data_IF_648983572146
#
_entry.id   IF_648983572146
#
_cell.length_a   1.000
_cell.length_b   1.000
_cell.length_c   1.000
_cell.angle_alpha   90.00
_cell.angle_beta   90.00
_cell.angle_gamma   90.00
#
_symmetry.space_group_name_H-M   'P 1'
#
loop_
_entity.id
_entity.type
_entity.pdbx_description
1 polymer ?
#
# COMPACT_ATOMS: atom_id res chain seq x y z
N UNK A 1 5.68 -6.86 17.87
CA UNK A 1 5.22 -8.36 17.78
C UNK A 1 4.04 -7.68 15.92
N UNK A 2 4.17 -8.14 15.14
CA UNK A 2 3.43 -7.99 13.88
C UNK A 2 1.96 -8.62 13.72
N UNK A 3 0.83 -7.47 14.16
CA UNK A 3 -0.48 -8.18 14.48
C UNK A 3 -1.06 -8.47 13.11
N UNK A 4 -1.59 -9.66 12.74
CA UNK A 4 -1.94 -10.12 11.09
C UNK A 4 -3.60 -10.25 11.24
N UNK A 5 -4.34 -9.42 11.95
CA UNK A 5 -5.48 -9.80 11.89
C UNK A 5 -6.18 -9.65 10.24
N UNK A 6 -6.68 -10.65 9.95
CA UNK A 6 -7.09 -11.39 8.39
C UNK A 6 -8.32 -10.65 7.92
N UNK A 7 -9.22 -9.76 9.18
CA UNK A 7 -10.30 -8.87 8.40
C UNK A 7 -9.63 -7.10 8.27
N UNK A 8 -8.08 -7.06 8.66
CA UNK A 8 -7.75 -5.70 8.35
C UNK A 8 -7.13 -5.31 6.80
N UNK A 9 -8.41 -5.04 6.37
CA UNK A 9 -7.92 -4.48 4.75
C UNK A 9 -6.13 -4.04 4.29
N UNK A 10 -5.63 -3.46 5.60
CA UNK A 10 -4.69 -2.00 5.41
C UNK A 10 -3.67 -3.43 6.04
N UNK A 11 -3.34 -4.81 5.93
CA UNK A 11 -2.71 -5.75 6.66
C UNK A 11 -1.33 -5.67 5.84
N UNK A 12 -1.61 -5.25 4.32
CA UNK A 12 0.18 -4.90 3.55
C UNK A 12 0.54 -3.89 3.15
N UNK A 13 -0.35 -2.88 3.67
CA UNK A 13 0.30 -1.21 4.45
C UNK A 13 0.76 -1.61 5.64
N UNK A 14 0.63 -1.85 6.73
CA UNK A 14 0.59 -2.33 7.90
C UNK A 14 2.31 -3.16 8.39
N UNK A 15 2.33 -4.31 7.03
CA UNK A 15 3.64 -4.96 6.99
C UNK A 15 4.57 -4.40 6.52
N UNK A 16 4.69 -3.20 5.24
CA UNK A 16 5.61 -2.40 4.72
C UNK A 16 5.96 -1.64 5.47
N UNK A 17 5.04 -1.10 6.82
CA UNK A 17 5.45 0.13 7.93
C UNK A 17 6.46 -0.88 8.56
N UNK A 18 5.80 -1.74 9.08
CA UNK A 18 6.94 -3.03 9.99
C UNK A 18 7.77 -3.32 9.45
N UNK A 19 7.75 -4.06 8.44
CA UNK A 19 9.47 -3.91 7.72
C UNK A 19 10.56 -3.27 7.34
N UNK A 20 9.82 -1.82 7.46
CA UNK A 20 10.89 -0.26 7.19
C UNK A 20 11.06 -0.08 8.74
N UNK A 21 10.55 -0.84 10.02
CA UNK A 21 10.79 -0.58 10.98
C UNK A 21 11.86 -1.33 11.91
N UNK A 22 11.63 -2.45 11.41
CA UNK A 22 12.82 -3.43 11.84
C UNK A 22 13.92 -3.48 10.29
N UNK A 23 13.51 -3.15 9.40
CA UNK A 23 14.97 -2.61 8.38
C UNK A 23 15.92 -1.81 9.18
N UNK A 24 15.00 -0.48 9.87
CA UNK A 24 16.00 0.38 10.83
C UNK A 24 16.78 -0.24 11.92
N UNK A 25 15.86 -0.92 13.02
CA UNK A 25 16.41 -1.68 13.92
C UNK A 25 17.53 -2.65 13.70
N UNK A 26 17.26 -3.39 12.55
CA UNK A 26 18.50 -4.39 11.94
C UNK A 26 19.94 -3.60 11.41
N UNK A 27 19.53 -2.31 11.16
CA UNK A 27 20.66 -0.98 10.87
C UNK A 27 21.52 -0.56 11.63
N UNK A 28 20.65 -0.33 12.84
CA UNK A 28 21.03 0.01 14.23
C UNK A 28 22.36 -0.81 15.42
N UNK A 29 21.65 -2.06 15.02
CA UNK A 29 22.44 -3.01 15.73
C UNK A 29 23.37 -3.67 14.68
N UNK A 30 23.35 -3.26 13.67
CA UNK A 30 24.64 -3.86 12.62
C UNK A 30 24.86 -5.33 12.57
N UNK A 31 22.97 -6.11 12.11
CA UNK A 31 23.15 -7.23 11.48
C UNK A 31 23.30 -6.82 10.16
N UNK A 32 24.02 -7.65 9.56
CA UNK A 32 24.38 -7.25 7.82
C UNK A 32 24.27 -8.68 7.32
N UNK A 33 24.74 -9.91 7.84
CA UNK A 33 24.34 -11.18 7.34
C UNK A 33 22.53 -11.41 6.85
N UNK A 34 22.65 -12.32 5.87
CA UNK A 34 21.09 -12.60 5.87
C UNK A 34 20.34 -14.03 6.63
N UNK A 35 21.05 -14.31 7.05
CA UNK A 35 20.46 -15.58 8.35
C UNK A 35 20.53 -14.48 9.66
N UNK A 36 21.10 -13.88 10.43
CA UNK A 36 20.60 -13.39 10.89
C UNK A 36 19.19 -12.29 11.08
N UNK A 37 19.19 -11.60 9.51
CA UNK A 37 18.15 -11.21 9.70
C UNK A 37 17.02 -11.22 9.33
N UNK A 38 17.08 -12.81 8.48
CA UNK A 38 15.38 -13.77 8.40
C UNK A 38 15.29 -14.47 9.60
N UNK A 39 16.17 -14.86 10.40
CA UNK A 39 16.18 -15.24 11.57
C UNK A 39 14.92 -13.52 13.13
N UNK A 40 15.87 -12.74 12.94
CA UNK A 40 14.99 -11.68 13.44
C UNK A 40 14.11 -11.31 13.16
N UNK A 41 13.72 -11.34 11.79
CA UNK A 41 11.99 -11.19 10.94
C UNK A 41 11.15 -12.09 12.00
N UNK A 42 11.32 -13.25 11.62
CA UNK A 42 10.62 -14.39 12.34
C UNK A 42 10.58 -14.66 13.55
N UNK A 43 11.39 -13.85 14.62
CA UNK A 43 11.58 -13.60 16.06
C UNK A 43 10.69 -12.64 16.70
N UNK A 44 11.08 -11.33 15.72
CA UNK A 44 10.02 -9.75 16.01
C UNK A 44 8.24 -9.69 15.54
N UNK A 45 8.38 -10.54 14.19
CA UNK A 45 7.19 -10.07 13.86
C UNK A 45 5.91 -11.47 14.38
N UNK A 46 6.33 -12.58 14.96
CA UNK A 46 5.87 -13.61 15.41
C UNK A 46 5.25 -14.60 15.48
N UNK A 47 4.43 -15.43 15.93
CA UNK A 47 4.18 -16.62 16.21
C UNK A 47 3.51 -17.01 14.66
N UNK A 48 2.23 -16.04 14.29
CA UNK A 48 1.61 -16.51 13.28
C UNK A 48 2.05 -15.82 11.44
N UNK A 49 3.29 -15.29 11.63
CA UNK A 49 4.30 -14.75 10.51
C UNK A 49 5.00 -16.05 10.46
N UNK A 50 5.82 -16.96 11.64
CA UNK A 50 6.67 -17.95 11.36
C UNK A 50 5.81 -19.36 11.02
N UNK A 51 4.48 -19.39 11.48
CA UNK A 51 3.35 -20.69 11.02
C UNK A 51 3.21 -20.49 9.32
N UNK A 52 3.08 -18.75 9.14
CA UNK A 52 3.25 -18.48 7.90
C UNK A 52 4.33 -19.14 6.88
N UNK A 53 5.19 -18.83 7.41
CA UNK A 53 6.52 -18.87 6.92
C UNK A 53 6.84 -20.59 6.74
N UNK A 54 6.83 -21.24 7.90
CA UNK A 54 7.12 -22.53 7.89
C UNK A 54 5.28 -23.09 7.52
N UNK A 55 4.55 -23.19 6.48
CA UNK A 55 3.53 -23.39 5.84
C UNK A 55 3.88 -23.04 4.12
N UNK A 56 4.64 -21.93 3.71
CA UNK A 56 5.00 -21.60 2.57
C UNK A 56 6.43 -22.30 2.15
N UNK A 57 7.48 -22.50 3.17
CA UNK A 57 8.31 -23.35 3.24
C UNK A 57 8.40 -24.44 2.46
N UNK A 58 7.25 -25.65 3.42
CA UNK A 58 6.51 -26.64 3.29
C UNK A 58 6.05 -27.30 1.94
N UNK A 59 5.65 -26.03 1.56
CA UNK A 59 4.81 -25.54 -0.04
C UNK A 59 6.18 -25.99 -1.09
N UNK A 60 7.12 -25.24 -0.49
CA UNK A 60 8.44 -24.66 -1.72
C UNK A 60 9.16 -25.67 -1.54
N UNK A 61 9.45 -26.73 -2.06
CA UNK A 61 10.81 -27.46 -2.54
C UNK A 61 11.56 -26.97 -2.79
N UNK A 62 13.11 -27.25 -2.13
CA UNK A 62 13.94 -26.98 -2.88
C UNK A 62 14.53 -27.00 -4.49
N UNK A 63 14.53 -26.13 -5.10
CA UNK A 63 14.71 -26.39 -6.56
C UNK A 63 16.18 -26.85 -6.96
N UNK A 64 16.81 -27.72 -7.12
CA UNK A 64 17.97 -27.76 -7.21
C UNK A 64 18.90 -27.76 -5.95
N UNK A 65 18.13 -27.89 -4.58
CA UNK A 65 19.00 -28.32 -3.21
C UNK A 65 19.50 -26.80 -2.94
N UNK A 66 18.72 -25.99 -3.77
CA UNK A 66 18.49 -24.59 -3.34
C UNK A 66 17.60 -24.25 -2.26
N UNK A 67 17.99 -23.76 -1.03
CA UNK A 67 16.33 -23.14 -0.73
C UNK A 67 15.77 -22.20 -0.86
N UNK A 68 13.90 -22.01 -1.39
CA UNK A 68 13.49 -21.53 -2.31
C UNK A 68 13.91 -19.50 -1.82
N UNK A 69 14.17 -19.21 -0.80
CA UNK A 69 14.60 -18.03 0.12
C UNK A 69 15.88 -17.89 0.91
N UNK A 70 16.59 -17.91 -0.77
CA UNK A 70 17.96 -17.66 -0.67
C UNK A 70 18.58 -16.85 0.28
N UNK A 71 17.90 -15.49 0.20
CA UNK A 71 17.97 -13.81 0.78
C UNK A 71 17.11 -13.24 1.82
N UNK A 72 17.35 -12.30 2.74
CA UNK A 72 16.53 -11.94 3.84
C UNK A 72 15.60 -11.09 2.52
N UNK A 73 16.05 -10.08 1.48
CA UNK A 73 15.38 -9.75 0.20
C UNK A 73 13.97 -10.68 -0.30
N UNK A 74 14.41 -11.96 -0.40
CA UNK A 74 13.80 -12.82 -1.16
C UNK A 74 12.37 -13.40 0.14
N UNK A 75 12.73 -13.23 1.20
CA UNK A 75 11.67 -13.47 2.38
C UNK A 75 10.58 -12.58 2.65
N UNK A 76 11.31 -11.02 2.49
CA UNK A 76 10.88 -9.81 2.91
C UNK A 76 9.54 -10.04 1.66
N UNK A 77 9.94 -10.27 0.00
CA UNK A 77 8.97 -10.14 -0.82
C UNK A 77 8.04 -11.37 -0.75
N UNK A 78 8.31 -12.94 -0.26
CA UNK A 78 7.51 -14.01 -0.16
C UNK A 78 5.96 -12.93 1.14
N UNK A 79 6.95 -12.56 1.65
CA UNK A 79 5.50 -12.02 2.70
C UNK A 79 5.04 -10.60 2.27
N UNK A 80 5.60 -9.95 1.75
CA UNK A 80 4.85 -9.05 1.08
C UNK A 80 3.88 -9.48 0.22
N UNK A 81 4.14 -10.82 -1.20
CA UNK A 81 3.30 -11.23 -1.40
C UNK A 81 2.02 -12.09 -0.92
N UNK A 82 2.23 -12.43 0.07
CA UNK A 82 1.29 -13.32 1.13
C UNK A 82 0.37 -12.01 2.03
N UNK A 83 0.75 -11.06 2.53
CA UNK A 83 0.26 -9.91 3.27
C UNK A 83 -0.81 -9.24 2.26
N UNK A 84 -0.01 -8.88 0.84
CA UNK A 84 -0.45 -8.32 0.21
C UNK A 84 -1.07 -8.75 -1.36
N UNK A 85 -2.13 -9.89 -1.14
CA UNK A 85 -2.08 -11.22 -2.12
C UNK A 85 -2.44 -10.65 -2.84
N UNK A 86 -3.70 -9.48 -2.69
CA UNK A 86 -3.83 -8.88 -4.32
C UNK A 86 -4.19 -7.28 -3.74
N UNK A 87 -3.76 -6.48 -3.74
CA UNK A 87 -4.61 -5.57 -3.56
C UNK A 87 -5.88 -5.41 -4.66
N UNK A 88 -7.26 -6.55 -4.10
CA UNK A 88 -8.42 -6.06 -4.59
C UNK A 88 -8.97 -4.83 -5.71
N UNK A 89 -8.45 -4.68 -6.73
CA UNK A 89 -8.53 -3.42 -7.35
C UNK A 89 -9.96 -2.95 -7.73
N UNK A 90 -10.78 -3.67 -7.32
CA UNK A 90 -12.23 -3.55 -7.10
C UNK A 90 -12.40 -2.64 -5.57
N UNK A 91 -11.93 -3.32 -4.38
CA UNK A 91 -11.85 -2.78 -3.26
C UNK A 91 -11.04 -1.45 -3.24
N UNK A 92 -9.75 -1.16 -3.74
CA UNK A 92 -9.23 0.02 -3.97
C UNK A 92 -10.19 0.87 -4.52
N UNK A 93 -10.50 0.55 -5.72
CA UNK A 93 -11.56 1.42 -6.19
C UNK A 93 -12.63 1.76 -6.11
N UNK A 94 -13.48 0.87 -4.83
CA UNK A 94 -14.57 1.12 -3.96
C UNK A 94 -14.13 1.86 -2.86
N UNK A 95 -12.97 1.72 -2.43
CA UNK A 95 -12.42 2.78 -0.76
C UNK A 95 -12.10 4.27 -2.04
N UNK A 96 -11.34 4.50 -3.23
CA UNK A 96 -11.20 5.68 -3.90
C UNK A 96 -12.54 6.35 -4.04
N UNK A 97 -13.50 5.58 -4.80
CA UNK A 97 -14.67 6.25 -5.15
C UNK A 97 -15.60 6.54 -4.11
N UNK A 98 -15.51 6.21 -3.07
CA UNK A 98 -16.41 6.73 -1.72
C UNK A 98 -15.37 7.45 -1.07
N UNK A 99 -14.52 7.87 -0.93
CA UNK A 99 -13.80 9.07 -0.25
C UNK A 99 -14.27 10.62 -0.76
N UNK A 100 -15.02 11.01 0.11
CA UNK A 100 -15.45 12.06 -0.32
C UNK A 100 -14.62 13.54 0.51
N UNK A 101 -14.73 14.75 -0.09
CA UNK A 101 -13.78 16.06 1.13
C UNK A 101 -14.91 15.94 2.02
N UNK A 102 -13.74 16.37 3.23
CA UNK A 102 -14.56 16.44 4.90
C UNK A 102 -15.07 17.62 4.41
N UNK A 103 -16.04 18.38 6.17
CA UNK A 103 -16.14 19.35 6.12
C UNK A 103 -15.34 20.38 6.52
N UNK A 104 -15.19 21.04 6.22
CA UNK A 104 -13.99 22.81 6.57
C UNK A 104 -12.73 22.27 5.68
N UNK A 105 -12.70 20.80 4.81
CA UNK A 105 -11.22 20.28 4.05
C UNK A 105 -11.16 21.32 2.39
N UNK A 106 -10.01 21.86 2.40
CA UNK A 106 -9.57 22.35 0.91
C UNK A 106 -9.28 21.67 -0.04
N UNK A 107 -9.25 22.03 -1.24
CA UNK A 107 -9.56 20.69 -2.02
C UNK A 107 -8.09 20.21 -2.39
N UNK A 108 -6.84 20.65 -2.08
CA UNK A 108 -5.39 20.25 -2.11
C UNK A 108 -5.20 19.21 -1.32
N UNK A 109 -5.65 19.03 0.24
CA UNK A 109 -5.56 18.00 0.98
C UNK A 109 -6.34 16.93 0.29
N UNK A 110 -7.42 17.11 -0.03
CA UNK A 110 -8.54 16.39 -0.42
C UNK A 110 -8.11 15.28 -1.76
N UNK A 111 -7.47 15.87 -2.74
CA UNK A 111 -6.85 15.53 -4.24
C UNK A 111 -5.57 14.57 -3.62
N UNK A 112 -4.78 15.18 -2.30
CA UNK A 112 -3.66 14.37 -1.65
C UNK A 112 -3.89 12.58 -1.40
N UNK A 113 -5.18 13.41 -0.54
CA UNK A 113 -5.70 11.76 -0.08
C UNK A 113 -6.17 10.70 -1.41
N UNK A 114 -6.78 11.17 -2.41
CA UNK A 114 -7.58 10.29 -3.95
C UNK A 114 -5.91 10.35 -4.30
N UNK A 115 -5.10 11.01 -4.83
CA UNK A 115 -3.53 10.67 -5.26
C UNK A 115 -2.90 9.52 -4.21
N UNK A 116 -3.01 9.28 -3.55
CA UNK A 116 -2.42 7.96 -2.46
C UNK A 116 -3.18 7.07 -2.44
N UNK A 117 -4.78 6.95 -2.34
CA UNK A 117 -5.74 6.19 -2.59
C UNK A 117 -5.26 5.46 -4.34
N UNK A 118 -5.21 6.19 -4.90
CA UNK A 118 -5.21 6.03 -6.49
C UNK A 118 -4.00 4.87 -7.07
N UNK A 119 -2.73 5.37 -6.47
CA UNK A 119 -1.55 4.18 -6.08
C UNK A 119 -1.60 2.98 -6.34
N UNK A 120 -3.19 2.63 -5.52
CA UNK A 120 -3.49 0.87 -5.41
C UNK A 120 -4.85 0.53 -6.23
N UNK A 121 -5.44 1.50 -7.09
CA UNK A 121 -6.33 1.27 -8.12
C UNK A 121 -5.75 0.54 -9.71
N UNK A 122 -4.95 0.85 -9.73
CA UNK A 122 -4.36 0.48 -11.31
C UNK A 122 -5.21 1.58 -12.28
N UNK A 123 -5.23 2.81 -12.20
CA UNK A 123 -5.68 3.96 -12.71
C UNK A 123 -4.42 4.16 -13.98
N UNK A 124 -5.11 3.76 -15.30
CA UNK A 124 -3.85 4.40 -16.19
C UNK A 124 -3.94 5.79 -16.38
N UNK A 125 -5.34 6.60 -16.30
CA UNK A 125 -4.36 8.08 -15.99
C UNK A 125 -5.02 8.36 -14.04
N UNK A 126 -4.43 8.76 -14.01
CA UNK A 126 -4.20 8.77 -12.14
C UNK A 126 -4.96 10.07 -12.37
N UNK A 127 -4.65 11.11 -12.67
CA UNK A 127 -5.37 12.36 -12.73
C UNK A 127 -6.58 12.80 -13.17
N UNK A 128 -7.36 12.12 -14.55
CA UNK A 128 -8.26 12.38 -14.81
C UNK A 128 -9.24 11.56 -13.61
N UNK A 129 -8.51 10.35 -13.12
CA UNK A 129 -9.73 9.79 -12.41
C UNK A 129 -9.75 10.53 -11.01
N UNK A 130 -9.07 11.23 -10.80
CA UNK A 130 -8.81 12.26 -8.98
C UNK A 130 -9.81 13.41 -9.59
N UNK A 131 -10.13 14.25 -11.11
CA UNK A 131 -10.54 15.23 -11.17
C UNK A 131 -12.07 14.49 -11.33
N UNK A 132 -12.26 13.18 -11.75
CA UNK A 132 -13.99 12.75 -11.55
C UNK A 132 -13.94 12.30 -10.50
N UNK A 133 -13.15 12.21 -9.46
CA UNK A 133 -13.65 11.77 -8.17
C UNK A 133 -14.02 13.22 -7.39
N UNK A 134 -12.99 13.85 -7.52
CA UNK A 134 -13.59 15.45 -6.92
C UNK A 134 -14.79 15.98 -7.58
N UNK A 135 -15.12 15.58 -8.46
CA UNK A 135 -16.52 16.05 -9.23
C UNK A 135 -17.88 15.52 -8.28
N UNK A 136 -17.46 14.09 -8.09
CA UNK A 136 -18.63 13.21 -7.22
C UNK A 136 -18.81 13.48 -5.76
N UNK A 137 -17.49 13.88 -5.41
CA UNK A 137 -17.03 14.06 -4.05
C UNK A 137 -16.94 15.37 -3.41
N UNK A 138 -16.71 16.15 -3.93
CA UNK A 138 -16.36 17.59 -3.14
C UNK A 138 -17.42 18.50 -3.14
N UNK A 139 -17.57 19.18 -1.87
CA UNK A 139 -18.54 19.79 -1.14
C UNK A 139 -18.50 21.41 -2.13
N UNK A 140 -17.71 22.21 -3.14
CA UNK A 140 -17.50 23.06 -3.88
C UNK A 140 -18.39 23.28 -4.76
N UNK A 141 -19.44 24.06 -5.11
CA UNK A 141 -20.10 23.67 -6.47
C UNK A 141 -19.23 24.42 -7.61
N UNK A 142 -18.44 25.50 -7.06
CA UNK A 142 -17.24 26.47 -7.96
C UNK A 142 -16.29 25.32 -8.66
N UNK A 143 -15.79 24.58 -7.81
CA UNK A 143 -15.06 23.51 -8.07
C UNK A 143 -15.15 22.47 -9.11
N UNK A 144 -16.44 21.81 -8.77
CA UNK A 144 -17.53 20.81 -9.53
C UNK A 144 -17.43 21.55 -11.15
N UNK A 145 -18.00 22.72 -10.96
CA UNK A 145 -18.35 23.98 -12.24
C UNK A 145 -17.43 24.16 -13.17
N UNK A 146 -16.29 24.42 -12.20
CA UNK A 146 -14.89 24.94 -13.37
C UNK A 146 -14.35 23.69 -13.44
N UNK A 147 -14.20 22.09 -13.34
CA UNK A 147 -13.55 21.13 -14.25
C UNK A 147 -14.78 20.48 -15.03
N UNK A 148 -16.29 20.69 -15.15
CA UNK A 148 -17.31 20.14 -15.83
C UNK A 148 -17.42 21.17 -17.60
N UNK A 149 -16.89 22.40 -16.69
CA UNK A 149 -16.54 23.63 -17.98
C UNK A 149 -15.25 23.31 -19.47
N UNK A 150 -14.38 22.61 -18.34
CA UNK A 150 -12.96 22.47 -18.90
C UNK A 150 -12.92 20.95 -19.91
N UNK A 151 -13.48 20.60 -20.37
CA UNK A 151 -13.70 19.88 -21.26
C UNK A 151 -12.64 18.76 -22.12
N UNK A 152 -12.20 18.47 -20.55
CA UNK A 152 -10.82 17.38 -20.69
C UNK A 152 -9.52 18.22 -20.34
N UNK A 153 -9.51 19.78 -20.82
CA UNK A 153 -8.49 19.93 -20.80
C UNK A 153 -7.47 20.69 -19.76
N UNK A 154 -8.23 20.63 -18.45
CA UNK A 154 -8.13 20.74 -17.35
C UNK A 154 -7.25 19.78 -16.78
N UNK A 155 -5.94 20.13 -16.14
CA UNK A 155 -4.69 19.48 -15.29
C UNK A 155 -5.07 19.65 -13.59
N UNK A 156 -4.90 18.93 -13.35
CA UNK A 156 -5.34 18.63 -11.37
C UNK A 156 -4.46 19.59 -10.70
N UNK A 157 -2.84 20.05 -11.65
CA UNK A 157 -2.29 21.19 -11.05
C UNK A 157 -3.13 22.46 -10.76
N UNK A 158 -2.98 22.92 -11.66
CA UNK A 158 -4.42 24.16 -12.38
C UNK A 158 -5.72 24.31 -11.09
N UNK A 159 -6.20 22.96 -11.07
CA UNK A 159 -7.18 23.21 -9.74
C UNK A 159 -6.37 23.13 -8.21
N UNK A 160 -5.33 23.01 -8.47
CA UNK A 160 -4.41 22.93 -6.51
C UNK A 160 -3.66 24.40 -6.70
N UNK A 161 -3.77 25.31 -7.27
CA UNK A 161 -3.21 26.57 -7.37
C UNK A 161 -4.27 27.45 -7.05
N UNK A 162 -5.25 27.14 -6.63
CA UNK A 162 -6.92 27.95 -6.72
C UNK A 162 -7.20 28.18 -5.07
#
# INVERSE_FOLDING_TARGET
>A
MFDCGMEDTAVGTKWNEWVKGLDNYLKWVNIIDDERKKAALLDYAGVDVFRIYDAVEKKLKPVNGQDVVDSYDDMKKKFASHFNPRKNRFYEKHVFRNTKQEDGESIAPYATRLRNLSKYCGFQDVDSEILSQIVEGSNSKDIIGKILRSNDELKLEELLDW
#
